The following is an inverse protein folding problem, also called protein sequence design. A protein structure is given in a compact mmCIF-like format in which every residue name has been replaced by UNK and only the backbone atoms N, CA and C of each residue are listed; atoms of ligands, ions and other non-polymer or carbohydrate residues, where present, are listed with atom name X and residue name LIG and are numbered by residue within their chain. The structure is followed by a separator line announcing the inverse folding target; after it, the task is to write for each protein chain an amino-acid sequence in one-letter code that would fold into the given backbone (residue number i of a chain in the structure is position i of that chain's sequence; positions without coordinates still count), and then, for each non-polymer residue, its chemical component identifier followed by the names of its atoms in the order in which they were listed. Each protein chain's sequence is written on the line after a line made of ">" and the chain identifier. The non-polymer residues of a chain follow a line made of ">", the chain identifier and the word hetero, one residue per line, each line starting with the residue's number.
data_IF_725101273117
#
_entry.id   IF_725101273117
#
_cell.length_a   1.000
_cell.length_b   1.000
_cell.length_c   1.000
_cell.angle_alpha   90.00
_cell.angle_beta   90.00
_cell.angle_gamma   90.00
#
_symmetry.space_group_name_H-M   'P 1'
#
loop_
_entity.id
_entity.type
_entity.pdbx_description
1 polymer ?
#
# COMPACT_ATOMS: atom_id res chain seq x y z
N UNK A 1 -13.40 1.44 -12.71
CA UNK A 1 -11.76 0.89 -11.58
C UNK A 1 -11.00 0.68 -12.89
N UNK A 2 -9.83 1.83 -12.23
CA UNK A 2 -8.45 1.56 -13.35
C UNK A 2 -8.02 0.27 -12.99
N UNK A 3 -7.26 -0.50 -13.62
CA UNK A 3 -6.48 -1.69 -13.48
C UNK A 3 -4.98 -0.83 -13.64
N UNK A 4 -4.49 0.02 -12.34
CA UNK A 4 -3.30 0.59 -12.56
C UNK A 4 -2.14 -0.54 -12.62
N UNK A 5 -1.52 -1.10 -13.80
CA UNK A 5 -0.41 -2.46 -13.43
C UNK A 5 0.24 -1.59 -12.79
N UNK A 6 1.20 -0.49 -12.79
CA UNK A 6 1.81 0.32 -11.93
C UNK A 6 1.33 1.65 -11.02
N UNK A 7 1.87 1.64 -9.87
CA UNK A 7 2.13 2.99 -9.14
C UNK A 7 2.90 3.11 -8.45
N UNK A 8 3.77 4.75 -8.19
CA UNK A 8 4.46 5.15 -8.16
C UNK A 8 4.32 6.68 -7.23
N UNK A 9 4.52 6.36 -5.52
CA UNK A 9 3.91 7.96 -4.96
C UNK A 9 5.66 7.65 -3.64
N UNK A 10 5.73 9.17 -3.93
CA UNK A 10 6.68 9.44 -2.88
C UNK A 10 6.31 10.48 -1.88
N UNK A 11 7.19 10.96 -0.83
CA UNK A 11 6.59 12.00 0.22
C UNK A 11 5.33 11.63 0.69
N UNK A 12 4.58 10.62 0.81
CA UNK A 12 3.41 9.94 1.45
C UNK A 12 2.82 9.95 2.90
N UNK A 13 1.41 9.59 3.12
CA UNK A 13 1.06 9.33 4.12
C UNK A 13 0.16 8.21 4.39
N UNK A 14 0.74 6.94 4.95
CA UNK A 14 -0.02 5.88 5.28
C UNK A 14 -1.15 6.25 6.70
N UNK A 15 -2.54 6.56 6.04
CA UNK A 15 -3.77 6.63 7.15
C UNK A 15 -4.46 5.49 7.64
N UNK A 16 -4.40 4.15 6.88
CA UNK A 16 -4.57 3.15 7.32
C UNK A 16 -4.04 1.60 6.89
N UNK A 17 -3.82 1.39 7.60
CA UNK A 17 -3.40 -0.32 7.25
C UNK A 17 -4.16 -1.44 7.99
N UNK A 18 -5.06 -2.27 7.09
CA UNK A 18 -5.93 -3.23 7.75
C UNK A 18 -5.42 -4.56 6.93
N UNK A 19 -5.86 -5.72 7.94
CA UNK A 19 -5.40 -7.07 7.52
C UNK A 19 -6.21 -7.76 8.24
N UNK A 20 -7.27 -8.33 6.81
CA UNK A 20 -8.06 -9.32 7.06
C UNK A 20 -7.58 -10.73 6.96
N UNK A 21 -7.09 -11.67 7.83
CA UNK A 21 -6.15 -12.84 7.31
C UNK A 21 -7.63 -13.87 6.86
N UNK A 22 -8.90 -14.03 8.09
CA UNK A 22 -9.99 -14.45 6.95
C UNK A 22 -10.39 -14.82 5.37
N UNK A 23 -9.96 -13.27 5.08
CA UNK A 23 -10.04 -12.91 3.91
C UNK A 23 -9.12 -13.03 2.50
N UNK A 24 -8.22 -12.88 3.54
CA UNK A 24 -6.72 -12.71 2.64
C UNK A 24 -6.84 -11.26 1.95
N UNK A 25 -6.86 -10.03 2.75
CA UNK A 25 -7.39 -8.94 2.24
C UNK A 25 -6.32 -7.89 2.75
N UNK A 26 -5.83 -7.01 2.32
CA UNK A 26 -5.15 -5.88 2.82
C UNK A 26 -5.89 -4.47 2.49
N UNK A 27 -6.04 -3.53 3.37
CA UNK A 27 -6.53 -2.28 2.54
C UNK A 27 -5.50 -1.00 3.16
N UNK A 28 -4.92 -0.25 2.10
CA UNK A 28 -4.04 0.53 2.58
C UNK A 28 -4.92 1.85 2.19
N UNK A 29 -4.80 2.65 2.56
CA UNK A 29 -5.19 4.52 2.34
C UNK A 29 -3.65 5.49 2.56
N UNK A 30 -3.83 5.91 1.36
CA UNK A 30 -2.11 6.96 1.72
C UNK A 30 -3.06 8.27 1.20
N UNK A 31 -2.32 9.11 2.08
CA UNK A 31 -2.78 10.50 1.73
C UNK A 31 -1.63 11.17 1.43
N UNK A 32 -1.66 12.88 1.57
CA UNK A 32 -0.62 13.48 0.92
C UNK A 32 -0.67 14.11 2.11
N UNK A 33 0.80 14.26 2.31
CA UNK A 33 1.87 14.68 3.53
C UNK A 33 1.31 16.20 3.53
N UNK A 34 1.27 16.90 2.45
CA UNK A 34 0.99 18.37 2.15
C UNK A 34 -0.47 18.74 3.00
N UNK A 35 -1.49 18.42 3.02
CA UNK A 35 -2.97 18.77 3.01
C UNK A 35 -3.50 17.92 3.59
N UNK A 36 -3.23 16.10 3.72
CA UNK A 36 -3.89 15.30 4.25
C UNK A 36 -4.76 14.58 3.58
N UNK A 37 -5.23 15.22 2.39
CA UNK A 37 -5.99 15.11 1.37
C UNK A 37 -5.97 13.40 0.96
N UNK A 38 -6.83 12.39 0.60
CA UNK A 38 -6.81 11.07 0.26
C UNK A 38 -5.95 11.28 -1.18
N UNK A 39 -5.17 10.55 -1.30
CA UNK A 39 -4.43 10.21 -2.80
C UNK A 39 -5.63 9.05 -2.89
N UNK A 40 -5.12 8.07 -2.35
CA UNK A 40 -5.87 6.94 -3.31
C UNK A 40 -5.71 5.54 -2.23
N UNK A 41 -6.98 4.79 -2.55
CA UNK A 41 -7.32 3.51 -1.69
C UNK A 41 -7.02 2.27 -2.19
N UNK A 42 -5.98 1.35 -1.36
CA UNK A 42 -5.29 0.07 -2.62
C UNK A 42 -6.08 -0.69 -1.18
N UNK A 43 -6.47 -2.03 -2.16
CA UNK A 43 -6.96 -3.31 -1.96
C UNK A 43 -5.78 -4.39 -2.92
N UNK A 44 -5.42 -5.22 -1.93
CA UNK A 44 -4.82 -6.50 -1.92
C UNK A 44 -5.18 -7.78 -1.29
N UNK A 45 -5.41 -8.35 -2.40
CA UNK A 45 -6.09 -10.08 -2.31
C UNK A 45 -5.08 -10.81 -2.99
N UNK A 46 -5.55 -12.31 -2.04
CA UNK A 46 -5.11 -13.19 -2.38
C UNK A 46 -3.15 -12.95 -2.32
N UNK A 47 -2.93 -12.69 -1.04
CA UNK A 47 -1.58 -12.62 -1.00
C UNK A 47 -1.02 -13.71 -0.47
N UNK A 48 0.62 -13.51 -1.19
CA UNK A 48 1.41 -15.18 -1.74
C UNK A 48 2.54 -14.99 -0.48
N UNK A 49 2.87 -13.47 -0.47
CA UNK A 49 4.14 -13.08 0.66
C UNK A 49 4.34 -12.10 0.98
N UNK A 50 4.10 -11.94 2.38
CA UNK A 50 4.37 -10.60 3.22
C UNK A 50 5.62 -10.47 3.94
N UNK A 51 6.06 -9.03 3.77
CA UNK A 51 6.97 -8.81 4.51
C UNK A 51 6.94 -7.32 5.15
N UNK A 52 6.61 -7.58 6.60
CA UNK A 52 6.62 -5.86 7.44
C UNK A 52 7.37 -5.64 8.25
N UNK A 53 8.14 -4.39 8.71
CA UNK A 53 8.70 -3.92 9.78
C UNK A 53 8.49 -2.81 10.14
N UNK A 54 8.70 -2.50 11.19
CA UNK A 54 8.23 -0.80 11.77
C UNK A 54 9.53 -0.27 12.35
N UNK A 55 9.70 0.86 11.46
CA UNK A 55 10.77 2.09 11.94
C UNK A 55 10.49 3.31 12.59
N UNK A 56 9.37 2.99 13.68
CA UNK A 56 9.27 3.88 14.01
C UNK A 56 8.63 3.44 15.85
N UNK A 57 8.97 4.14 16.84
CA UNK A 57 8.66 4.13 18.20
C UNK A 57 7.50 3.97 18.40
N UNK A 58 6.77 2.97 19.15
CA UNK A 58 5.79 2.29 19.26
C UNK A 58 4.40 2.94 19.66
N UNK A 59 4.57 5.08 20.00
CA UNK A 59 3.55 5.10 20.60
C UNK A 59 2.28 6.13 19.52
N UNK A 60 2.92 6.02 18.19
CA UNK A 60 2.29 6.62 17.53
C UNK A 60 2.31 6.15 15.72
N UNK A 61 1.86 4.76 15.19
CA UNK A 61 1.51 4.22 14.19
C UNK A 61 1.16 5.15 12.96
N UNK A 62 0.26 5.37 13.10
CA UNK A 62 -0.17 5.92 11.94
C UNK A 62 -1.33 7.37 12.29
N UNK A 63 -1.21 8.31 11.38
CA UNK A 63 -0.98 8.46 10.03
C UNK A 63 1.00 8.31 9.78
N UNK A 64 1.50 7.52 9.04
CA UNK A 64 3.23 7.27 8.95
C UNK A 64 3.45 7.87 7.68
N UNK A 65 4.55 8.47 7.96
CA UNK A 65 5.12 8.85 6.75
C UNK A 65 5.72 7.35 5.66
N UNK A 66 5.52 7.67 5.10
CA UNK A 66 6.49 6.37 3.84
C UNK A 66 7.11 7.63 3.02
N UNK A 67 8.30 7.20 2.83
CA UNK A 67 9.17 8.21 1.80
C UNK A 67 9.37 7.60 0.37
N UNK A 68 8.64 6.16 0.21
CA UNK A 68 8.18 5.62 -1.10
C UNK A 68 7.34 4.88 -1.04
N UNK A 69 6.38 4.69 -2.07
CA UNK A 69 5.11 3.32 -2.31
C UNK A 69 5.63 2.94 -3.82
N UNK A 70 5.46 2.05 -4.24
CA UNK A 70 5.64 1.14 -5.45
C UNK A 70 4.86 0.17 -5.68
N UNK A 71 3.56 -0.11 -6.35
CA UNK A 71 3.29 -0.67 -6.90
C UNK A 71 3.97 -1.00 -8.23
N UNK A 72 4.04 -2.53 -8.58
CA UNK A 72 4.09 -3.07 -9.79
C UNK A 72 3.45 -4.26 -10.41
N UNK A 73 3.18 -4.56 -11.59
CA UNK A 73 2.80 -6.05 -11.99
C UNK A 73 3.81 -6.50 -12.79
N UNK A 74 4.37 -7.95 -12.41
CA UNK A 74 5.44 -8.73 -13.37
C UNK A 74 3.89 -9.21 -14.23
N UNK A 75 4.95 -8.96 -15.77
CA UNK A 75 3.94 -9.52 -16.99
C UNK A 75 3.72 -11.30 -17.03
N UNK A 76 5.03 -11.32 -16.85
CA UNK A 76 5.35 -12.79 -16.89
C UNK A 76 4.79 -14.03 -15.79
N UNK A 77 4.03 -13.18 -14.46
CA UNK A 77 3.71 -14.60 -13.50
C UNK A 77 2.00 -13.64 -13.23
N UNK A 78 2.19 -12.92 -14.24
CA UNK A 78 0.88 -11.75 -13.56
C UNK A 78 0.58 -11.06 -11.82
N UNK A 79 1.62 -11.23 -11.29
CA UNK A 79 1.91 -10.89 -9.65
C UNK A 79 1.87 -9.46 -9.44
N UNK A 80 1.26 -9.09 -8.85
CA UNK A 80 0.89 -7.76 -8.19
C UNK A 80 2.74 -7.48 -7.07
N UNK A 81 3.41 -6.97 -7.08
CA UNK A 81 4.33 -6.75 -6.35
C UNK A 81 4.50 -5.11 -5.59
N UNK A 82 3.54 -5.14 -4.50
CA UNK A 82 4.06 -3.70 -3.70
C UNK A 82 4.87 -3.39 -2.48
N UNK A 83 5.83 -2.41 -3.06
CA UNK A 83 6.97 -2.36 -2.13
C UNK A 83 6.65 -0.62 -1.43
N UNK A 84 6.72 -0.72 0.15
CA UNK A 84 6.75 0.70 0.49
C UNK A 84 8.17 0.80 1.79
N UNK A 85 8.56 1.81 2.03
CA UNK A 85 9.54 2.31 2.94
C UNK A 85 9.49 3.28 3.29
N UNK A 86 10.14 3.53 4.44
CA UNK A 86 9.46 4.92 5.50
C UNK A 86 9.24 4.55 6.76
N UNK A 87 8.48 4.63 7.50
CA UNK A 87 8.12 4.68 8.68
C UNK A 87 7.85 3.45 9.21
N UNK A 88 7.06 2.99 7.76
CA UNK A 88 6.66 1.67 8.17
C UNK A 88 7.50 0.57 6.23
N UNK A 89 7.85 -0.59 6.78
CA UNK A 89 8.33 -0.96 5.71
C UNK A 89 8.16 -2.53 5.27
N UNK A 90 7.24 -2.71 4.26
CA UNK A 90 6.38 -3.46 3.86
C UNK A 90 6.37 -4.20 2.06
N UNK A 91 6.68 -5.14 1.70
CA UNK A 91 6.60 -5.94 0.48
C UNK A 91 5.89 -7.04 0.82
N UNK A 92 4.80 -6.73 -0.42
CA UNK A 92 3.79 -7.62 -0.77
C UNK A 92 3.94 -8.27 -1.91
N UNK A 93 3.75 -9.72 -1.99
CA UNK A 93 3.32 -10.45 -3.60
C UNK A 93 1.67 -10.77 -3.23
N UNK A 94 1.17 -10.42 -4.36
CA UNK A 94 -0.12 -11.04 -4.20
C UNK A 94 -0.43 -11.41 -6.18
N UNK A 95 -2.05 -11.73 -5.96
CA UNK A 95 -2.65 -12.12 -7.27
C UNK A 95 -3.43 -10.70 -7.60
N UNK A 96 -3.54 -9.87 -6.86
CA UNK A 96 -4.75 -8.60 -7.14
C UNK A 96 -4.99 -7.72 -6.33
N UNK A 97 -4.11 -6.65 -7.08
CA UNK A 97 -4.12 -5.66 -6.43
C UNK A 97 -5.02 -4.13 -7.14
N UNK A 98 -6.28 -3.81 -6.44
CA UNK A 98 -7.22 -2.73 -6.63
C UNK A 98 -6.98 -1.45 -6.05
N UNK A 99 -6.59 -0.37 -6.85
CA UNK A 99 -6.32 1.04 -6.70
C UNK A 99 -7.66 1.84 -6.86
N UNK A 100 -8.11 2.58 -5.61
CA UNK A 100 -9.15 3.42 -5.81
C UNK A 100 -8.59 5.15 -5.45
N UNK A 101 -8.82 6.03 -6.14
CA UNK A 101 -8.63 6.98 -6.30
C UNK A 101 -10.30 7.88 -5.75
N UNK A 102 -9.93 9.09 -5.27
CA UNK A 102 -11.13 9.78 -4.63
C UNK A 102 -12.05 10.38 -5.87
N UNK A 103 -11.32 10.85 -6.79
CA UNK A 103 -11.72 11.97 -7.79
C UNK A 103 -12.24 11.32 -8.92
N UNK A 104 -11.91 10.04 -9.58
CA UNK A 104 -12.21 9.04 -10.65
C UNK A 104 -13.59 7.90 -10.41
#
# INVERSE_FOLDING_TARGET
>A
MMKDDNLKLVDVNLSRFDLDLNQNLIILEILNMNDGGEICTIKINTIIDLKYENNIDEDDILPVYIGELEISKNIDTAYYHLKMQGGIDLSITSLHCFISYPNL
#
